data_IF_350247729041
#
_entry.id   IF_350247729041
#
_cell.length_a   1.000
_cell.length_b   1.000
_cell.length_c   1.000
_cell.angle_alpha   90.00
_cell.angle_beta   90.00
_cell.angle_gamma   90.00
#
_symmetry.space_group_name_H-M   'P 1'
#
loop_
_entity.id
_entity.type
_entity.pdbx_description
1 polymer ?
#
# COMPACT_ATOMS: atom_id res chain seq x y z
N UNK A 1 0.83 -14.63 -20.40
CA UNK A 1 0.55 -13.58 -18.94
C UNK A 1 0.18 -11.83 -19.61
N UNK A 2 -1.04 -11.37 -19.69
CA UNK A 2 -1.41 -10.11 -19.79
C UNK A 2 -0.51 -8.79 -19.30
N UNK A 3 -0.31 -7.48 -20.38
CA UNK A 3 0.19 -6.45 -19.35
C UNK A 3 -0.94 -6.32 -18.78
N UNK A 4 -2.12 -6.18 -18.90
CA UNK A 4 -3.44 -5.33 -18.34
C UNK A 4 -3.39 -6.17 -17.04
N UNK A 5 -3.03 -7.37 -16.78
CA UNK A 5 -2.82 -8.12 -15.53
C UNK A 5 -1.68 -7.30 -14.38
N UNK A 6 -0.76 -6.81 -14.75
CA UNK A 6 0.63 -6.59 -14.28
C UNK A 6 0.01 -5.03 -14.00
N UNK A 7 -0.37 -3.77 -15.22
CA UNK A 7 -1.18 -2.50 -14.62
C UNK A 7 -2.18 -3.03 -14.14
N UNK A 8 -3.06 -3.44 -13.76
CA UNK A 8 -3.62 -3.72 -12.39
C UNK A 8 -2.93 -3.82 -11.11
N UNK A 9 -2.31 -5.04 -11.35
CA UNK A 9 -1.22 -4.73 -9.90
C UNK A 9 -0.45 -3.73 -9.29
N UNK A 10 -0.09 -3.13 -10.31
CA UNK A 10 0.20 -1.39 -9.92
C UNK A 10 -0.56 -0.48 -9.53
N UNK A 11 -1.64 -0.11 -10.48
CA UNK A 11 -2.65 0.75 -10.04
C UNK A 11 -3.00 0.08 -8.41
N UNK A 12 -3.46 -0.71 -8.11
CA UNK A 12 -3.71 -1.44 -6.70
C UNK A 12 -2.87 -1.26 -5.52
N UNK A 13 -1.50 -1.58 -6.22
CA UNK A 13 -0.45 -0.96 -5.28
C UNK A 13 -0.41 0.51 -5.15
N UNK A 14 -0.26 0.98 -5.79
CA UNK A 14 -0.49 2.57 -5.99
C UNK A 14 -1.67 3.00 -4.83
N UNK A 15 -3.20 2.49 -5.06
CA UNK A 15 -4.13 2.69 -4.33
C UNK A 15 -3.75 2.11 -2.58
N UNK A 16 -3.04 1.58 -2.57
CA UNK A 16 -3.13 0.74 -1.25
C UNK A 16 -1.48 1.91 -0.93
N UNK A 17 -0.96 2.46 -1.41
CA UNK A 17 0.19 3.16 -0.64
C UNK A 17 -0.59 4.55 -0.29
N UNK A 18 -1.24 4.98 -1.46
CA UNK A 18 -2.20 6.32 -0.56
C UNK A 18 -3.09 6.43 0.53
N UNK A 19 -3.95 4.97 0.56
CA UNK A 19 -4.27 4.74 1.74
C UNK A 19 -3.58 4.42 2.87
N UNK A 20 -2.94 3.91 2.91
CA UNK A 20 -1.43 3.41 3.62
C UNK A 20 -1.10 5.34 4.30
N UNK A 21 -0.61 6.02 3.33
CA UNK A 21 -0.40 7.55 3.20
C UNK A 21 -1.60 8.63 4.09
N UNK A 22 -2.41 8.45 3.79
CA UNK A 22 -3.65 8.98 4.58
C UNK A 22 -4.08 8.52 5.97
N UNK A 23 -4.07 7.24 6.18
CA UNK A 23 -4.63 6.51 7.30
C UNK A 23 -2.78 7.01 8.06
N UNK A 24 -1.56 7.51 7.89
CA UNK A 24 -0.58 8.13 8.45
C UNK A 24 -0.54 9.45 8.81
N UNK A 25 -1.39 10.35 7.81
CA UNK A 25 -1.45 11.59 8.18
C UNK A 25 -2.75 11.81 9.19
N UNK A 26 -3.64 10.68 9.10
CA UNK A 26 -4.75 11.02 10.55
C UNK A 26 -4.20 11.03 11.62
N UNK A 27 -3.16 9.59 11.85
CA UNK A 27 -2.85 9.05 12.77
C UNK A 27 -2.26 10.10 13.69
N UNK A 28 -1.21 10.97 12.29
CA UNK A 28 -0.40 12.25 13.44
C UNK A 28 -1.28 13.29 13.53
N UNK A 29 -2.73 13.47 13.22
CA UNK A 29 -3.69 14.58 13.43
C UNK A 29 -3.86 14.15 14.79
N UNK A 30 -4.82 12.65 14.93
CA UNK A 30 -4.91 12.37 16.35
C UNK A 30 -3.60 12.43 17.57
N UNK A 31 -2.81 12.17 17.36
CA UNK A 31 -1.56 12.55 17.96
C UNK A 31 -1.06 13.59 18.34
N UNK A 32 -1.14 14.49 17.42
CA UNK A 32 -1.10 16.28 17.80
C UNK A 32 -2.75 16.73 18.57
N UNK A 33 -3.21 16.09 18.70
CA UNK A 33 -4.63 16.12 19.62
C UNK A 33 -4.68 15.80 20.73
N UNK A 34 -3.89 14.71 21.58
CA UNK A 34 -3.19 14.07 22.30
C UNK A 34 -4.40 12.83 21.91
N UNK A 35 -5.32 12.49 21.41
CA UNK A 35 -6.22 11.37 20.65
C UNK A 35 -5.21 9.92 20.67
N UNK A 36 -4.32 9.39 21.54
CA UNK A 36 -3.11 8.32 21.30
C UNK A 36 -4.08 6.83 20.68
N UNK A 37 -5.18 6.86 21.15
CA UNK A 37 -5.93 5.66 20.78
C UNK A 37 -6.24 5.55 19.42
N UNK A 38 -7.23 6.59 18.70
CA UNK A 38 -6.81 6.59 17.71
C UNK A 38 -5.64 6.93 16.78
N UNK A 39 -4.66 7.82 17.25
CA UNK A 39 -3.76 7.82 16.58
C UNK A 39 -3.24 6.47 16.06
N UNK A 40 -3.24 5.67 17.12
CA UNK A 40 -2.49 3.76 17.08
C UNK A 40 -3.23 3.41 16.31
N UNK A 41 -4.85 3.38 16.02
CA UNK A 41 -5.71 2.81 15.50
C UNK A 41 -5.42 2.99 14.03
N UNK A 42 -5.33 3.93 13.36
CA UNK A 42 -4.86 4.86 12.07
C UNK A 42 -3.81 4.30 11.91
N UNK A 43 -2.47 4.21 12.89
CA UNK A 43 -1.17 3.60 12.27
C UNK A 43 -1.26 2.48 11.88
N UNK A 44 -1.86 1.57 12.46
CA UNK A 44 -2.39 0.01 12.43
C UNK A 44 -2.48 0.27 10.96
N UNK A 45 -3.24 0.62 11.23
CA UNK A 45 -3.94 0.49 9.12
C UNK A 45 -2.81 1.39 8.28
N UNK A 46 -2.15 2.29 8.19
CA UNK A 46 -0.95 2.71 7.51
C UNK A 46 -0.25 1.49 7.48
N UNK A 47 0.25 0.72 8.17
CA UNK A 47 0.99 -0.37 8.07
C UNK A 47 0.18 -1.75 7.17
N UNK A 48 -0.68 -1.99 7.66
CA UNK A 48 -1.60 -3.30 6.78
C UNK A 48 -1.89 -2.56 5.31
N UNK A 49 -2.26 -1.70 5.08
CA UNK A 49 -2.04 -0.99 3.67
C UNK A 49 -0.88 -0.95 2.90
N UNK A 50 0.78 -0.42 3.73
CA UNK A 50 1.94 -0.89 3.08
C UNK A 50 2.19 -1.84 2.65
N UNK A 51 2.14 -2.81 3.68
CA UNK A 51 2.43 -4.18 3.78
C UNK A 51 1.77 -5.14 2.63
N UNK A 52 0.28 -4.76 1.99
CA UNK A 52 -0.97 -5.04 1.19
C UNK A 52 0.20 -4.38 -0.07
N UNK A 53 0.62 -2.93 -0.76
CA UNK A 53 1.19 -2.37 -1.23
C UNK A 53 2.67 -3.03 -2.30
N UNK A 54 3.48 -3.83 -0.80
CA UNK A 54 4.65 -3.96 -0.74
C UNK A 54 4.21 -5.38 -1.50
N UNK A 55 3.54 -6.29 -1.23
CA UNK A 55 2.94 -7.55 -1.62
C UNK A 55 2.63 -7.76 -3.23
N UNK A 56 1.58 -6.39 -3.90
CA UNK A 56 0.94 -5.73 -4.76
C UNK A 56 2.28 -5.98 -5.49
N UNK A 57 3.22 -4.87 -5.39
CA UNK A 57 4.60 -4.22 -6.21
C UNK A 57 5.37 -5.50 -6.36
N UNK A 58 5.16 -6.55 -5.70
CA UNK A 58 6.59 -7.51 -5.64
C UNK A 58 6.06 -8.65 -6.78
N UNK A 59 4.42 -9.01 -6.56
CA UNK A 59 4.26 -9.41 -7.60
C UNK A 59 4.06 -9.35 -8.75
N UNK A 60 3.86 -7.55 -9.29
CA UNK A 60 3.72 -7.29 -10.67
C UNK A 60 5.17 -7.72 -10.99
N UNK A 61 6.02 -7.00 -10.10
CA UNK A 61 7.87 -7.62 -10.82
C UNK A 61 7.88 -8.52 -10.59
N UNK A 62 7.45 -9.47 -10.23
CA UNK A 62 8.03 -10.84 -10.92
C UNK A 62 7.05 -11.63 -11.48
N UNK A 63 6.15 -10.44 -12.20
CA UNK A 63 5.37 -11.73 -13.40
C UNK A 63 6.15 -11.04 -14.59
N UNK A 64 6.44 -9.41 -14.36
CA UNK A 64 7.03 -8.72 -15.54
C UNK A 64 8.21 -9.34 -15.83
N UNK A 65 9.07 -10.02 -14.85
CA UNK A 65 10.69 -10.92 -15.36
C UNK A 65 10.00 -11.51 -15.58
N UNK A 66 9.19 -12.53 -15.36
CA UNK A 66 8.53 -13.44 -16.08
C UNK A 66 8.22 -14.16 -17.54
N UNK A 67 7.99 -12.68 -17.94
CA UNK A 67 7.44 -12.10 -19.25
C UNK A 67 9.10 -11.54 -20.21
N UNK A 68 10.11 -11.25 -19.35
CA UNK A 68 10.81 -11.27 -20.17
C UNK A 68 11.91 -12.30 -20.40
N UNK A 69 12.32 -13.15 -19.61
CA UNK A 69 12.78 -14.23 -19.75
C UNK A 69 11.77 -15.67 -21.22
N UNK A 70 10.81 -15.23 -21.16
CA UNK A 70 10.26 -16.25 -22.35
C UNK A 70 10.60 -15.70 -23.80
#
# INVERSE_FOLDING_TARGET
>A
MNQDTIHQLHREAARQHELAAHSHRTASEHNEKGDNPAGNWHMQRAQEFSDRAYELAKEAHNKSGQIESL
#
